data_IF_396093741399
#
_entry.id   IF_396093741399
#
_cell.length_a   1.000
_cell.length_b   1.000
_cell.length_c   1.000
_cell.angle_alpha   90.00
_cell.angle_beta   90.00
_cell.angle_gamma   90.00
#
_symmetry.space_group_name_H-M   'P 1'
#
loop_
_entity.id
_entity.type
_entity.pdbx_description
1 polymer ?
#
# COMPACT_ATOMS: atom_id res chain seq x y z
N UNK A 1 -10.31 31.55 -33.35
CA UNK A 1 -10.19 30.69 -33.52
C UNK A 1 -9.08 29.64 -33.06
N UNK A 2 -8.19 30.09 -32.25
CA UNK A 2 -6.83 29.34 -31.56
C UNK A 2 -7.53 28.67 -30.35
N UNK A 3 -8.46 28.83 -29.33
CA UNK A 3 -8.43 28.23 -28.66
C UNK A 3 -9.85 26.84 -29.02
N UNK A 4 -10.58 26.99 -29.71
CA UNK A 4 -11.24 25.41 -30.07
C UNK A 4 -10.47 24.61 -30.00
N UNK A 5 -9.65 24.64 -30.87
CA UNK A 5 -8.31 23.47 -31.43
C UNK A 5 -7.69 22.82 -29.60
N UNK A 6 -7.90 23.51 -29.21
CA UNK A 6 -6.86 22.86 -27.69
C UNK A 6 -8.04 22.39 -26.78
N UNK A 7 -9.13 22.56 -26.45
CA UNK A 7 -10.51 21.64 -26.32
C UNK A 7 -10.56 20.45 -27.03
N UNK A 8 -10.97 20.28 -28.05
CA UNK A 8 -10.96 18.85 -29.11
C UNK A 8 -10.03 18.04 -28.84
N UNK A 9 -8.56 18.45 -28.77
CA UNK A 9 -7.80 17.04 -28.48
C UNK A 9 -7.42 16.81 -26.99
N UNK A 10 -8.15 17.56 -26.14
CA UNK A 10 -8.24 17.23 -24.77
C UNK A 10 -9.06 15.84 -24.65
N UNK A 11 -10.58 16.02 -25.35
CA UNK A 11 -11.72 15.31 -25.52
C UNK A 11 -11.13 14.06 -26.36
N UNK A 12 -10.35 14.11 -26.98
CA UNK A 12 -10.00 13.04 -27.97
C UNK A 12 -9.32 11.90 -27.29
N UNK A 13 -8.12 12.78 -26.41
CA UNK A 13 -7.08 11.94 -25.61
C UNK A 13 -7.68 11.26 -23.93
N UNK A 14 -9.19 11.93 -23.74
CA UNK A 14 -9.57 10.95 -22.50
C UNK A 14 -10.74 10.51 -23.00
N UNK A 15 -11.29 10.18 -24.29
CA UNK A 15 -12.05 9.10 -25.43
C UNK A 15 -11.18 7.64 -25.34
N UNK A 16 -9.76 7.90 -25.51
CA UNK A 16 -8.79 6.54 -25.69
C UNK A 16 -8.49 6.20 -24.51
N UNK A 17 -8.91 6.76 -23.73
CA UNK A 17 -8.38 5.93 -22.03
C UNK A 17 -9.65 4.99 -21.64
N UNK A 18 -11.03 5.09 -22.14
CA UNK A 18 -12.28 4.27 -21.82
C UNK A 18 -11.98 3.00 -22.37
N UNK A 19 -11.25 2.16 -22.96
CA UNK A 19 -11.57 1.19 -23.77
C UNK A 19 -11.02 -0.08 -22.64
N UNK A 20 -10.51 -0.01 -21.70
CA UNK A 20 -9.66 -0.44 -20.88
C UNK A 20 -10.86 -1.23 -19.72
N UNK A 21 -11.91 -0.01 -19.76
CA UNK A 21 -13.10 -0.75 -18.16
C UNK A 21 -13.92 -1.79 -18.80
N UNK A 22 -13.92 -2.26 -19.83
CA UNK A 22 -15.04 -3.15 -20.62
C UNK A 22 -14.77 -4.45 -19.64
N UNK A 23 -14.53 -4.84 -18.73
CA UNK A 23 -14.21 -6.52 -18.09
C UNK A 23 -15.04 -7.03 -16.91
N UNK A 24 -15.37 -5.98 -16.42
CA UNK A 24 -16.14 -5.99 -15.09
C UNK A 24 -17.44 -5.88 -14.98
N UNK A 25 -18.84 -6.61 -15.51
CA UNK A 25 -20.17 -6.20 -15.51
C UNK A 25 -20.97 -6.69 -14.01
N UNK A 26 -19.67 -7.42 -13.60
CA UNK A 26 -20.47 -8.04 -12.64
C UNK A 26 -19.44 -8.12 -11.29
N UNK A 27 -19.79 -7.65 -9.71
CA UNK A 27 -19.17 -7.45 -8.59
C UNK A 27 -18.44 -8.82 -8.18
N UNK A 28 -16.77 -8.32 -8.49
CA UNK A 28 -15.96 -10.02 -7.80
C UNK A 28 -15.55 -9.46 -6.09
N UNK A 29 -15.90 -10.85 -5.83
CA UNK A 29 -15.01 -10.48 -4.21
C UNK A 29 -13.95 -10.90 -3.76
N UNK A 30 -13.38 -10.64 -2.87
CA UNK A 30 -11.66 -11.04 -2.63
C UNK A 30 -11.78 -11.42 -0.71
N UNK A 31 -11.29 -12.72 -0.36
CA UNK A 31 -10.75 -13.52 0.52
C UNK A 31 -9.84 -13.69 0.44
N UNK A 32 -8.84 -13.13 1.35
CA UNK A 32 -7.22 -14.07 1.38
C UNK A 32 -7.14 -13.78 3.35
N UNK A 33 -5.55 -14.02 3.21
CA UNK A 33 -4.76 -13.91 4.02
C UNK A 33 -3.32 -14.32 3.91
N UNK A 34 -2.65 -13.48 4.31
CA UNK A 34 -0.90 -13.34 4.55
C UNK A 34 -0.38 -13.88 5.85
N UNK A 35 0.18 -14.75 6.03
CA UNK A 35 0.66 -15.01 6.97
C UNK A 35 2.45 -14.56 6.58
N UNK A 36 2.62 -13.78 7.97
CA UNK A 36 4.40 -13.50 7.32
C UNK A 36 5.17 -13.62 8.27
N UNK A 37 6.63 -13.69 8.08
CA UNK A 37 7.69 -13.85 9.38
C UNK A 37 7.95 -12.48 10.15
N UNK A 38 7.40 -11.35 9.36
CA UNK A 38 7.72 -10.11 10.07
C UNK A 38 6.80 -8.94 9.21
N UNK A 39 5.87 -8.32 10.01
CA UNK A 39 5.24 -6.54 9.24
C UNK A 39 6.08 -6.06 9.22
N UNK A 40 6.55 -5.92 7.80
CA UNK A 40 7.65 -4.56 7.49
C UNK A 40 6.54 -3.69 6.11
N UNK A 41 6.57 -2.37 6.44
CA UNK A 41 5.58 -1.70 5.55
C UNK A 41 6.64 -0.40 5.55
N UNK A 42 6.70 -0.19 4.14
CA UNK A 42 7.70 1.08 3.84
C UNK A 42 8.78 1.00 4.26
N UNK A 43 9.31 0.12 4.59
CA UNK A 43 10.61 -0.77 5.83
C UNK A 43 10.64 -0.15 7.01
N UNK A 44 9.47 -0.34 7.56
CA UNK A 44 8.84 0.01 9.07
C UNK A 44 8.65 -1.45 9.48
N UNK A 45 9.37 -1.55 10.36
CA UNK A 45 9.05 -2.94 11.24
C UNK A 45 7.85 -2.43 11.92
N UNK A 46 6.33 -3.27 11.88
CA UNK A 46 5.39 -2.22 12.32
C UNK A 46 4.93 -4.24 13.14
N UNK A 47 5.32 -5.39 13.24
CA UNK A 47 5.12 -5.91 13.93
C UNK A 47 5.73 -7.62 13.72
N UNK A 48 5.46 -8.40 14.55
CA UNK A 48 6.28 -9.87 14.14
C UNK A 48 6.05 -10.59 13.55
N UNK A 49 6.06 -11.98 13.95
CA UNK A 49 5.27 -12.78 13.10
C UNK A 49 3.61 -12.33 13.11
N UNK A 50 2.95 -12.37 12.17
CA UNK A 50 1.80 -11.74 11.77
C UNK A 50 0.72 -12.23 10.98
N UNK A 51 -0.41 -12.41 10.85
CA UNK A 51 -1.44 -12.93 10.26
C UNK A 51 -2.18 -11.78 9.92
N UNK A 52 -2.66 -11.78 8.42
CA UNK A 52 -2.75 -10.36 8.06
C UNK A 52 -4.31 -10.76 7.20
N UNK A 53 -5.33 -10.54 7.43
CA UNK A 53 -6.62 -11.12 6.39
C UNK A 53 -7.26 -9.63 5.15
N UNK A 54 -7.90 -10.26 4.04
CA UNK A 54 -7.90 -9.23 3.30
C UNK A 54 -9.45 -9.53 2.98
N UNK A 55 -10.03 -8.66 2.87
CA UNK A 55 -11.94 -8.81 2.64
C UNK A 55 -11.94 -7.79 1.35
N UNK A 56 -12.46 -8.07 0.21
CA UNK A 56 -12.54 -6.90 -0.83
C UNK A 56 -14.02 -7.16 -1.49
N UNK A 57 -14.02 -6.34 -2.21
CA UNK A 57 -14.76 -6.26 -3.17
C UNK A 57 -14.66 -5.23 -4.33
N UNK A 58 -14.74 -5.45 -5.73
CA UNK A 58 -14.34 -4.66 -6.78
C UNK A 58 -15.96 -4.58 -7.76
N UNK A 59 -15.40 -3.32 -8.42
CA UNK A 59 -16.75 -3.38 -9.38
C UNK A 59 -16.40 -1.87 -10.34
N UNK A 60 -15.77 -2.04 -11.87
CA UNK A 60 -15.92 -1.55 -12.76
C UNK A 60 -14.46 -0.38 -12.54
N UNK A 61 -13.68 -0.62 -12.30
CA UNK A 61 -12.18 -0.22 -11.34
C UNK A 61 -12.24 0.38 -9.91
N UNK A 62 -13.30 0.59 -9.29
CA UNK A 62 -13.31 0.77 -8.07
C UNK A 62 -13.67 -0.36 -7.04
N UNK A 63 -13.13 -0.29 -5.77
CA UNK A 63 -12.46 -0.79 -4.63
C UNK A 63 -13.08 -0.88 -3.36
N UNK A 64 -13.46 -1.73 -2.43
CA UNK A 64 -13.61 -1.43 -1.09
C UNK A 64 -13.07 -2.37 -0.72
N UNK A 65 -12.11 -2.49 0.18
CA UNK A 65 -10.84 -3.39 0.78
C UNK A 65 -10.61 -3.28 2.17
N UNK A 66 -11.12 -4.18 3.07
CA UNK A 66 -10.87 -4.42 4.49
C UNK A 66 -9.25 -5.20 4.64
N UNK A 67 -8.84 -5.00 5.28
CA UNK A 67 -7.40 -5.43 4.95
C UNK A 67 -6.75 -5.45 7.18
N UNK A 68 -6.21 -6.03 7.35
CA UNK A 68 -5.83 -5.99 9.20
C UNK A 68 -4.76 -6.61 9.22
N UNK A 69 -4.02 -6.53 10.17
CA UNK A 69 -2.73 -7.61 10.90
C UNK A 69 -3.29 -7.43 12.24
N UNK A 70 -2.33 -8.62 12.48
CA UNK A 70 -2.87 -9.19 13.91
C UNK A 70 -1.28 -10.04 13.63
N UNK A 71 -0.56 -9.50 14.69
CA UNK A 71 0.72 -10.12 15.48
C UNK A 71 0.48 -11.10 16.21
N UNK A 72 1.26 -12.84 16.30
CA UNK A 72 0.68 -14.04 16.61
C UNK A 72 2.09 -14.59 17.86
N UNK A 73 2.64 -13.67 17.69
CA UNK A 73 4.04 -13.84 18.86
C UNK A 73 4.02 -13.56 20.36
N UNK A 74 3.19 -12.15 20.73
CA UNK A 74 2.95 -12.12 21.79
C UNK A 74 1.07 -11.26 21.84
N UNK A 75 0.88 -11.68 23.14
CA UNK A 75 0.00 -10.59 23.45
C UNK A 75 -0.16 -9.14 22.89
N UNK A 76 0.27 -8.05 23.06
CA UNK A 76 0.37 -6.94 23.03
C UNK A 76 1.01 -6.88 21.82
N UNK A 77 0.89 -7.95 20.81
CA UNK A 77 1.11 -7.99 19.17
C UNK A 77 0.30 -6.41 18.67
N UNK A 78 0.76 -5.93 17.48
CA UNK A 78 -0.39 -4.74 16.86
C UNK A 78 -1.05 -5.25 15.89
N UNK A 79 -2.16 -4.73 16.67
CA UNK A 79 -3.46 -4.90 15.86
C UNK A 79 -3.65 -3.80 15.27
N UNK A 80 -4.16 -3.95 13.88
CA UNK A 80 -4.22 -2.97 12.87
C UNK A 80 -5.55 -2.96 12.07
N UNK A 81 -6.22 -2.09 11.75
CA UNK A 81 -7.57 -2.39 10.55
C UNK A 81 -7.43 -1.49 9.34
N UNK A 82 -7.41 -1.46 8.69
CA UNK A 82 -7.74 -1.20 7.64
C UNK A 82 -9.07 -0.80 6.53
N UNK A 83 -9.17 0.66 6.13
CA UNK A 83 -10.47 0.60 5.13
C UNK A 83 -9.77 1.49 3.83
N UNK A 84 -9.83 0.56 2.93
CA UNK A 84 -9.56 1.52 1.20
C UNK A 84 -10.65 1.70 0.42
N UNK A 85 -10.61 2.73 0.07
CA UNK A 85 -11.43 3.14 -0.98
C UNK A 85 -10.51 3.16 -2.38
N UNK A 86 -10.48 2.42 -3.16
CA UNK A 86 -9.79 2.89 -4.68
C UNK A 86 -10.26 2.51 -5.81
N UNK A 87 -9.99 3.48 -6.82
CA UNK A 87 -10.39 3.61 -8.07
C UNK A 87 -9.06 3.39 -9.03
N UNK A 88 -9.27 2.15 -10.19
CA UNK A 88 -8.27 2.07 -11.19
C UNK A 88 -8.59 2.15 -11.96
N UNK A 89 -7.92 2.55 -13.49
CA UNK A 89 -8.20 2.37 -14.78
C UNK A 89 -7.19 2.48 -15.49
N UNK A 90 -6.61 1.60 -16.70
CA UNK A 90 -5.21 1.39 -17.30
C UNK A 90 -4.30 1.31 -16.14
N UNK A 91 -3.35 1.69 -16.45
CA UNK A 91 -2.21 2.16 -15.74
C UNK A 91 -2.33 3.18 -14.11
N UNK A 92 -3.44 3.99 -14.06
CA UNK A 92 -3.62 4.86 -13.17
C UNK A 92 -4.48 4.75 -12.36
N UNK A 93 -4.02 4.92 -10.40
CA UNK A 93 -5.20 4.47 -9.91
C UNK A 93 -4.32 5.70 -8.73
N UNK A 94 -5.65 5.92 -8.27
CA UNK A 94 -6.55 6.55 -6.89
C UNK A 94 -6.99 5.98 -5.69
N UNK A 95 -6.55 6.26 -4.60
CA UNK A 95 -7.42 5.95 -3.32
C UNK A 95 -7.57 6.85 -2.10
N UNK A 96 -7.82 6.41 -1.01
CA UNK A 96 -8.30 6.74 0.09
C UNK A 96 -8.01 5.87 0.89
N UNK A 97 -7.02 5.28 2.19
CA UNK A 97 -6.96 4.21 3.10
C UNK A 97 -7.47 5.12 4.87
N UNK A 98 -8.42 4.44 5.16
CA UNK A 98 -8.49 4.68 6.56
C UNK A 98 -7.82 3.34 7.25
N UNK A 99 -6.56 4.29 8.33
CA UNK A 99 -5.33 3.24 9.14
C UNK A 99 -6.12 3.18 10.33
N UNK A 100 -6.41 2.55 11.29
CA UNK A 100 -6.43 2.38 12.77
C UNK A 100 -5.62 1.64 13.20
N UNK A 101 -5.34 1.78 13.85
CA UNK A 101 -3.98 0.54 15.18
C UNK A 101 -5.03 0.71 16.56
N UNK A 102 -5.37 -0.60 16.66
CA UNK A 102 -5.70 -0.77 18.14
C UNK A 102 -4.33 -0.88 19.56
N UNK A 103 -4.44 0.34 19.56
CA UNK A 103 -3.54 0.55 21.13
C UNK A 103 -4.32 1.17 22.29
N UNK A 104 -3.82 0.64 23.20
CA UNK A 104 -4.39 0.68 24.86
C UNK A 104 -4.91 1.59 25.10
N UNK A 105 -6.67 2.05 25.06
CA UNK A 105 -7.08 3.11 25.54
C UNK A 105 -8.20 3.87 23.78
N UNK A 106 -7.11 3.37 22.88
CA UNK A 106 -8.01 3.54 21.53
C UNK A 106 -9.64 3.74 21.28
N UNK A 107 -10.47 3.84 20.96
CA UNK A 107 -11.92 3.73 20.25
C UNK A 107 -11.14 4.08 18.69
N UNK A 108 -12.51 3.19 18.03
CA UNK A 108 -12.25 2.95 16.30
C UNK A 108 -13.45 3.95 16.35
N UNK A 109 -14.66 3.91 16.78
CA UNK A 109 -15.76 4.96 16.75
C UNK A 109 -15.23 6.34 16.81
N UNK A 110 -14.16 6.80 17.52
CA UNK A 110 -13.93 8.31 17.72
C UNK A 110 -13.60 8.84 16.75
N UNK A 111 -14.14 9.75 15.87
CA UNK A 111 -13.85 10.88 14.55
C UNK A 111 -13.20 12.15 15.11
N UNK A 112 -13.52 12.44 16.39
CA UNK A 112 -13.06 13.96 16.90
C UNK A 112 -11.80 14.29 16.28
N UNK A 113 -11.57 15.66 16.11
CA UNK A 113 -10.65 16.33 15.31
C UNK A 113 -9.32 16.00 17.09
N UNK A 114 -8.30 16.00 16.60
CA UNK A 114 -7.26 15.61 17.89
C UNK A 114 -7.49 14.69 18.77
N UNK A 115 -8.87 13.61 18.59
CA UNK A 115 -8.66 12.49 19.47
C UNK A 115 -9.05 11.01 18.48
N UNK A 116 -8.90 11.32 17.83
CA UNK A 116 -8.51 10.24 16.72
C UNK A 116 -7.63 9.42 16.55
N UNK A 117 -7.28 7.86 17.13
CA UNK A 117 -6.51 6.98 16.33
C UNK A 117 -6.46 6.96 15.17
N UNK A 118 -7.38 7.35 14.26
CA UNK A 118 -7.28 6.87 12.75
C UNK A 118 -6.43 8.19 12.25
N UNK A 119 -6.04 7.25 10.58
CA UNK A 119 -4.92 8.50 9.98
C UNK A 119 -5.90 8.02 8.56
N UNK A 120 -5.69 9.37 8.02
CA UNK A 120 -6.09 9.22 6.33
C UNK A 120 -5.34 9.33 5.69
N UNK A 121 -5.21 8.26 4.57
CA UNK A 121 -4.23 8.65 3.63
C UNK A 121 -4.74 8.45 2.42
N UNK A 122 -4.28 9.57 1.39
CA UNK A 122 -4.82 9.60 0.05
C UNK A 122 -3.43 9.45 -0.60
N UNK A 123 -3.82 8.33 -1.90
CA UNK A 123 -2.63 7.90 -2.63
C UNK A 123 -3.23 8.19 -4.10
N UNK A 124 -2.18 7.89 -4.87
CA UNK A 124 -2.51 8.19 -6.58
C UNK A 124 -1.23 7.63 -6.71
N UNK A 125 -1.04 6.90 -7.84
CA UNK A 125 -0.34 6.57 -8.88
C UNK A 125 -0.24 6.15 -10.40
N UNK A 126 0.68 5.74 -10.99
CA UNK A 126 0.42 5.30 -12.51
C UNK A 126 1.85 3.82 -12.83
N UNK A 127 0.87 2.79 -13.20
CA UNK A 127 1.96 1.76 -13.52
C UNK A 127 2.14 1.89 -15.25
N UNK A 128 3.25 2.02 -15.22
CA UNK A 128 3.88 2.34 -16.70
C UNK A 128 4.18 1.28 -17.39
N UNK A 129 4.26 -0.15 -16.87
CA UNK A 129 4.91 -1.24 -17.39
C UNK A 129 6.08 -1.54 -16.56
N UNK A 130 7.42 -1.08 -17.09
CA UNK A 130 8.88 -1.41 -16.63
C UNK A 130 8.84 -0.64 -15.37
N UNK A 131 8.17 -0.05 -15.04
CA UNK A 131 8.23 0.59 -13.72
C UNK A 131 6.74 1.39 -12.94
N UNK A 132 6.53 1.13 -12.19
CA UNK A 132 5.02 1.90 -11.51
C UNK A 132 6.07 2.99 -10.57
N UNK A 133 5.20 4.16 -10.25
CA UNK A 133 5.33 5.56 -9.58
C UNK A 133 4.04 5.72 -8.05
N UNK A 134 3.97 5.66 -7.12
CA UNK A 134 3.41 5.81 -6.16
C UNK A 134 3.69 7.11 -5.29
N UNK A 135 2.67 7.68 -5.11
CA UNK A 135 2.36 8.27 -3.81
C UNK A 135 1.55 8.74 -2.80
N UNK A 136 1.82 8.79 -1.59
CA UNK A 136 0.99 8.46 -0.44
C UNK A 136 0.70 9.84 0.68
N UNK A 137 -0.05 10.47 0.71
CA UNK A 137 -0.01 11.17 1.61
C UNK A 137 -1.07 10.98 2.94
N UNK A 138 -0.71 11.12 4.18
CA UNK A 138 -1.60 11.66 5.38
C UNK A 138 -2.31 12.79 5.30
N UNK A 139 -3.58 12.44 5.00
CA UNK A 139 -4.03 14.91 5.17
C UNK A 139 -4.67 14.71 6.07
N UNK A 140 -5.79 13.94 7.12
CA UNK A 140 -6.20 13.55 8.05
C UNK A 140 -6.19 13.29 8.94
N UNK A 141 -6.26 13.42 9.93
CA UNK A 141 -6.44 12.37 11.48
C UNK A 141 -5.23 12.34 12.31
N UNK A 142 -4.63 11.32 12.48
CA UNK A 142 -3.40 11.27 13.94
C UNK A 142 -2.08 10.82 13.41
N UNK A 143 -1.85 12.27 11.68
CA UNK A 143 -0.95 12.38 11.42
C UNK A 143 0.28 12.65 11.75
N UNK A 144 1.55 12.76 11.79
CA UNK A 144 2.94 12.93 12.13
C UNK A 144 2.82 14.79 12.33
N UNK A 145 4.24 15.40 12.40
CA UNK A 145 4.46 16.64 12.99
C UNK A 145 5.66 16.63 12.15
N UNK A 146 6.06 17.70 11.77
CA UNK A 146 7.07 18.29 11.29
C UNK A 146 8.03 19.03 12.49
N UNK A 147 9.16 19.71 11.66
CA UNK A 147 10.17 20.04 12.57
C UNK A 147 9.29 21.30 13.48
N UNK A 148 8.56 22.00 12.69
CA UNK A 148 8.14 23.28 13.53
C UNK A 148 6.74 23.10 14.52
N UNK A 149 6.32 21.30 14.69
CA UNK A 149 5.39 20.97 15.28
C UNK A 149 4.32 20.95 14.79
N UNK A 150 4.03 21.34 13.12
CA UNK A 150 3.04 21.77 12.65
C UNK A 150 2.52 20.09 12.06
N UNK A 151 1.43 19.96 11.72
CA UNK A 151 1.00 18.97 11.22
C UNK A 151 2.10 18.82 9.70
N UNK A 152 2.34 17.29 9.69
CA UNK A 152 3.55 17.10 8.31
C UNK A 152 2.81 16.93 6.92
N UNK A 153 1.74 16.09 7.05
CA UNK A 153 1.20 15.89 5.92
C UNK A 153 2.03 14.85 5.02
N UNK A 154 2.27 13.68 6.09
CA UNK A 154 3.31 12.93 5.87
C UNK A 154 3.21 12.48 4.82
N UNK A 155 4.24 11.85 3.88
CA UNK A 155 4.09 11.60 2.96
C UNK A 155 5.20 10.57 2.63
N UNK A 156 4.71 9.45 1.73
CA UNK A 156 5.58 7.97 0.93
C UNK A 156 5.68 8.64 -0.92
N UNK A 157 6.52 8.41 -0.98
CA UNK A 157 6.96 7.68 -2.98
C UNK A 157 7.34 6.41 -2.78
N UNK A 158 7.00 5.75 -3.68
CA UNK A 158 7.54 4.60 -4.33
C UNK A 158 7.89 4.25 -5.42
N UNK A 159 8.90 3.86 -6.28
CA UNK A 159 8.78 3.44 -6.90
C UNK A 159 8.84 1.70 -7.19
N UNK A 160 8.53 1.13 -8.24
CA UNK A 160 8.80 -0.18 -8.16
C UNK A 160 9.26 -0.92 -9.25
N UNK A 161 9.54 -1.89 -9.82
CA UNK A 161 10.07 -2.54 -10.77
C UNK A 161 9.71 -4.42 -11.28
N UNK A 162 8.83 -4.42 -11.75
CA UNK A 162 8.37 -5.84 -11.71
C UNK A 162 9.24 -6.80 -12.99
N UNK A 163 10.40 -7.67 -12.63
CA UNK A 163 11.11 -8.50 -13.55
C UNK A 163 10.99 -9.83 -13.28
N UNK A 164 11.40 -10.76 -14.18
CA UNK A 164 10.95 -12.71 -13.97
C UNK A 164 12.48 -12.79 -14.36
N UNK A 165 13.38 -13.78 -13.40
CA UNK A 165 14.47 -14.15 -12.87
C UNK A 165 14.47 -15.68 -12.47
N UNK A 166 15.53 -16.51 -12.73
CA UNK A 166 15.37 -18.27 -12.36
C UNK A 166 14.49 -19.01 -11.99
N UNK A 167 13.04 -18.40 -13.09
CA UNK A 167 11.67 -19.10 -12.70
C UNK A 167 10.84 -18.59 -11.30
N UNK A 168 11.05 -17.50 -11.06
CA UNK A 168 10.75 -16.75 -10.05
C UNK A 168 9.87 -15.14 -10.46
N UNK A 169 9.00 -14.90 -9.92
CA UNK A 169 8.88 -13.67 -10.22
C UNK A 169 9.04 -12.76 -9.19
N UNK A 170 9.90 -11.22 -9.39
CA UNK A 170 10.37 -10.84 -8.69
C UNK A 170 9.89 -9.11 -9.21
N UNK A 171 10.04 -8.23 -7.58
CA UNK A 171 9.86 -7.21 -7.99
C UNK A 171 11.12 -6.04 -7.06
N UNK A 172 11.93 -5.67 -7.60
CA UNK A 172 12.78 -4.13 -7.10
C UNK A 172 11.44 -2.80 -6.08
N UNK A 173 12.02 -2.15 -5.35
CA UNK A 173 11.14 -1.42 -4.63
C UNK A 173 12.50 -0.16 -4.41
N UNK A 174 11.81 1.11 -4.35
CA UNK A 174 12.57 2.18 -3.71
C UNK A 174 11.93 2.78 -3.36
N UNK A 175 11.69 2.97 -1.85
CA UNK A 175 10.88 4.41 -1.25
C UNK A 175 11.59 5.14 -0.68
N UNK A 176 11.08 6.07 -0.48
CA UNK A 176 11.17 7.40 0.48
C UNK A 176 10.30 8.12 1.00
N UNK A 177 10.76 8.97 1.66
CA UNK A 177 9.74 9.64 2.52
C UNK A 177 10.62 11.85 2.10
N UNK A 178 9.49 12.49 1.18
CA UNK A 178 10.33 13.75 0.63
C UNK A 178 10.34 14.79 1.76
N UNK A 179 10.14 14.66 2.73
CA UNK A 179 10.08 15.76 3.63
C UNK A 179 10.74 15.38 5.12
N UNK A 180 10.52 16.25 5.76
CA UNK A 180 10.60 15.66 7.78
C UNK A 180 8.96 15.60 7.83
N UNK A 181 9.18 14.40 8.70
CA UNK A 181 8.11 14.26 9.60
C UNK A 181 8.74 13.07 10.82
N UNK A 182 7.68 13.19 11.78
CA UNK A 182 8.26 12.11 12.62
C UNK A 182 7.08 10.83 12.36
N UNK A 183 6.26 10.27 11.80
CA UNK A 183 5.30 9.33 11.18
C UNK A 183 6.10 8.80 10.70
N UNK A 184 7.31 8.56 10.19
CA UNK A 184 7.91 7.54 8.78
C UNK A 184 9.38 7.69 9.28
N UNK A 185 9.85 6.54 9.96
CA UNK A 185 11.53 5.99 10.46
C UNK A 185 12.05 7.00 11.16
N UNK A 186 13.53 7.57 11.02
CA UNK A 186 14.27 8.62 11.26
C UNK A 186 14.43 10.04 9.86
N UNK A 187 13.16 10.20 9.73
CA UNK A 187 12.89 11.56 8.49
C UNK A 187 13.07 12.72 8.90
N UNK A 188 14.00 13.42 9.19
CA UNK A 188 14.48 14.59 9.37
C UNK A 188 14.93 15.55 8.25
N UNK A 189 14.33 15.22 6.94
CA UNK A 189 14.28 15.63 5.56
C UNK A 189 13.76 14.73 4.67
N UNK A 190 14.38 14.77 3.67
CA UNK A 190 14.42 13.64 2.61
C UNK A 190 15.21 12.79 3.12
N UNK A 191 14.42 11.29 2.77
CA UNK A 191 15.15 9.95 3.36
C UNK A 191 14.62 9.09 2.16
N UNK A 192 15.71 8.27 2.33
CA UNK A 192 15.35 6.92 2.04
C UNK A 192 14.90 5.16 3.14
N UNK A 193 13.80 5.06 2.65
CA UNK A 193 13.20 4.26 3.75
C UNK A 193 13.21 2.61 3.60
N UNK A 194 13.13 2.45 2.51
CA UNK A 194 12.55 1.12 1.67
C UNK A 194 13.63 1.14 0.62
N UNK A 195 14.46 0.05 0.72
CA UNK A 195 15.23 -0.70 -0.19
C UNK A 195 14.92 -1.79 -0.43
N UNK A 196 13.88 -2.21 -1.32
CA UNK A 196 13.40 -3.90 -1.38
C UNK A 196 14.02 -4.73 -2.40
N UNK A 197 13.51 -6.03 -2.46
CA UNK A 197 14.11 -7.08 -3.23
C UNK A 197 13.25 -8.43 -2.77
N UNK A 198 11.69 -8.80 -3.23
CA UNK A 198 10.91 -9.28 -3.50
C UNK A 198 10.26 -10.66 -4.60
N UNK A 199 10.87 -11.70 -3.89
CA UNK A 199 10.77 -13.01 -4.84
C UNK A 199 9.20 -13.85 -4.68
N UNK A 200 8.40 -13.46 -5.55
CA UNK A 200 7.28 -14.85 -5.51
C UNK A 200 7.25 -15.72 -6.14
N UNK A 201 6.63 -16.74 -5.88
CA UNK A 201 6.39 -18.12 -6.70
C UNK A 201 5.21 -18.74 -6.00
N UNK A 202 4.36 -19.19 -6.74
CA UNK A 202 3.16 -19.74 -6.05
C UNK A 202 3.69 -21.63 -6.51
N UNK A 203 3.57 -22.03 -5.54
CA UNK A 203 3.38 -23.49 -4.55
C UNK A 203 2.38 -24.12 -5.35
N UNK A 204 2.20 -24.88 -6.31
CA UNK A 204 1.06 -25.93 -6.99
C UNK A 204 0.60 -26.89 -5.71
N UNK A 205 -0.35 -27.19 -4.86
CA UNK A 205 -0.79 -27.95 -4.02
C UNK A 205 -2.01 -28.94 -4.94
N UNK A 206 -2.60 -28.80 -5.88
CA UNK A 206 -3.96 -29.42 -6.40
C UNK A 206 -3.90 -28.42 -7.81
N UNK A 207 -4.35 -29.35 -8.86
CA UNK A 207 -4.79 -28.45 -10.20
C UNK A 207 -5.32 -27.16 -10.23
N UNK A 208 -6.71 -27.32 -9.14
CA UNK A 208 -7.30 -25.78 -8.87
C UNK A 208 -6.91 -24.99 -7.92
N UNK A 209 -5.72 -25.48 -6.48
CA UNK A 209 -5.32 -24.84 -5.93
C UNK A 209 -3.66 -24.37 -5.63
N UNK A 210 -3.47 -23.17 -5.44
CA UNK A 210 -1.79 -22.73 -5.23
C UNK A 210 -1.63 -22.10 -4.28
N UNK A 211 -0.66 -21.87 -3.45
CA UNK A 211 -0.21 -20.98 -2.35
C UNK A 211 1.26 -20.06 -3.36
N UNK A 212 0.82 -18.75 -3.14
CA UNK A 212 1.77 -17.94 -3.62
C UNK A 212 2.59 -17.88 -2.06
N UNK A 213 3.98 -18.10 -2.36
CA UNK A 213 4.73 -17.92 -1.33
C UNK A 213 5.92 -17.05 -1.78
N UNK A 214 6.28 -16.51 -0.55
CA UNK A 214 7.30 -15.04 -1.01
C UNK A 214 8.91 -14.96 0.02
N UNK A 215 9.59 -14.91 -0.58
CA UNK A 215 10.94 -14.07 0.32
C UNK A 215 11.19 -12.82 -0.18
N UNK A 216 11.62 -12.05 0.81
CA UNK A 216 11.89 -10.53 0.41
C UNK A 216 13.01 -10.13 1.48
N UNK A 217 13.79 -9.34 0.74
CA UNK A 217 15.09 -8.59 1.44
C UNK A 217 15.04 -7.23 1.52
N UNK A 218 14.78 -6.84 2.90
CA UNK A 218 13.80 -5.27 2.73
C UNK A 218 15.45 -4.62 3.74
N UNK A 219 15.57 -3.31 2.97
CA UNK A 219 16.84 -2.11 3.98
C UNK A 219 15.96 -0.61 4.03
N UNK A 220 16.13 -0.17 5.13
CA UNK A 220 15.80 1.15 5.74
C UNK A 220 17.74 1.86 5.66
N UNK A 221 17.77 2.70 4.41
CA UNK A 221 18.73 3.44 5.02
C UNK A 221 18.35 4.28 6.72
N UNK A 222 17.50 4.73 6.35
CA UNK A 222 17.30 5.74 7.31
C UNK A 222 17.64 6.07 8.66
N UNK A 223 16.65 4.23 8.72
CA UNK A 223 17.22 3.56 10.47
C UNK A 223 18.10 2.83 10.61
N UNK A 224 19.00 2.52 9.41
CA UNK A 224 20.18 1.63 9.48
C UNK A 224 19.36 -0.06 10.04
N UNK A 225 18.09 0.12 9.51
CA UNK A 225 17.79 -1.70 9.33
C UNK A 225 17.66 -2.15 8.17
N UNK A 226 17.70 -3.96 8.98
CA UNK A 226 17.48 -4.60 7.35
C UNK A 226 16.63 -5.99 7.77
N UNK A 227 16.10 -6.34 7.17
CA UNK A 227 15.01 -7.35 6.75
C UNK A 227 14.88 -8.31 6.08
N UNK A 228 14.70 -9.54 6.79
CA UNK A 228 14.19 -10.87 5.96
C UNK A 228 13.36 -11.53 5.95
N UNK A 229 12.38 -11.16 5.11
CA UNK A 229 10.96 -11.64 5.95
C UNK A 229 11.00 -13.28 4.74
N UNK A 230 9.72 -14.01 5.09
CA UNK A 230 8.97 -15.11 4.32
C UNK A 230 7.34 -14.99 4.83
N UNK A 231 6.63 -14.97 3.77
CA UNK A 231 5.58 -15.23 4.02
C UNK A 231 4.66 -15.71 2.45
N UNK A 232 3.07 -16.48 2.65
CA UNK A 232 2.65 -16.77 2.04
C UNK A 232 1.03 -16.31 2.15
N UNK A 233 0.70 -16.47 0.80
CA UNK A 233 -0.61 -15.90 0.66
C UNK A 233 -1.96 -17.01 0.71
N UNK A 234 -2.86 -17.62 1.14
CA UNK A 234 -4.30 -18.24 1.73
C UNK A 234 -5.28 -17.28 0.49
N UNK A 235 -5.39 -18.12 -0.70
CA UNK A 235 -6.96 -17.52 -1.04
C UNK A 235 -7.52 -18.16 -1.73
N UNK A 236 -8.85 -18.34 -1.54
CA UNK A 236 -9.71 -20.14 -1.21
C UNK A 236 -10.39 -20.01 -2.89
#
# INVERSE_FOLDING_TARGET
MKSLKKIGLLALTLAACATGAQAQDKIEANVAADVVSQYIWRGQELGQVSLQPTLGLSWKGLSLTAWGSVGLSKWEDTKEFDLTLAYQTGGFHIGVTDYYFDTEGERYFLYDAHKTAHTFEANVGYDFGPVALNWYTNFAGHDGLNKDGDRAYSSYVEATVPFRLAGLDWQGTLGAVPYATDYYADASGFAVTNVAVKATKDLKITDSFSVPVFAQVAANPSSQKAYFVVGFTLQP
#
